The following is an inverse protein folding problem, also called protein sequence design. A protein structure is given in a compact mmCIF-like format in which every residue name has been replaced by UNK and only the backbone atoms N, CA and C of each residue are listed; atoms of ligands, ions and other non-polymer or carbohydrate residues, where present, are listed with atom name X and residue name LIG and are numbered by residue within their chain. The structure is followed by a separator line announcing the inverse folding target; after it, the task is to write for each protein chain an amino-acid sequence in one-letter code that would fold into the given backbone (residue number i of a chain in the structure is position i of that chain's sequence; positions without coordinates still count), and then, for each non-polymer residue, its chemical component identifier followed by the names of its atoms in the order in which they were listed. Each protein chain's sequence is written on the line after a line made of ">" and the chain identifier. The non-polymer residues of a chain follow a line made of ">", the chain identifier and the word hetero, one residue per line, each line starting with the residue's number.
data_IF_793509523707
#
_entry.id   IF_793509523707
#
_cell.length_a   1.000
_cell.length_b   1.000
_cell.length_c   1.000
_cell.angle_alpha   90.00
_cell.angle_beta   90.00
_cell.angle_gamma   90.00
#
_symmetry.space_group_name_H-M   'P 1'
#
loop_
_entity.id
_entity.type
_entity.pdbx_description
1 polymer ?
#
# COMPACT_ATOMS: atom_id res chain seq x y z
N UNK A 1 -32.23 -5.25 45.91
CA UNK A 1 -31.39 -6.36 46.20
C UNK A 1 -30.75 -6.85 45.02
N UNK A 2 -30.96 -6.89 43.86
CA UNK A 2 -30.11 -7.64 42.86
C UNK A 2 -29.59 -7.09 42.37
N UNK A 3 -29.07 -5.18 42.18
CA UNK A 3 -28.23 -4.59 41.63
C UNK A 3 -26.92 -4.50 42.54
N UNK A 4 -26.54 -4.95 43.30
CA UNK A 4 -25.71 -4.86 44.91
C UNK A 4 -24.80 -6.11 44.15
N UNK A 5 -25.66 -7.12 44.04
CA UNK A 5 -24.71 -8.29 43.99
C UNK A 5 -23.87 -8.49 42.16
N UNK A 6 -24.30 -7.74 40.88
CA UNK A 6 -23.64 -7.38 40.13
C UNK A 6 -22.38 -6.55 40.02
N UNK A 7 -22.72 -5.55 41.00
CA UNK A 7 -21.12 -4.63 41.08
C UNK A 7 -20.16 -5.06 41.70
N UNK A 8 -20.14 -6.56 42.49
CA UNK A 8 -19.05 -6.79 43.05
C UNK A 8 -18.43 -8.09 42.34
N UNK A 9 -19.14 -8.72 41.66
CA UNK A 9 -18.48 -9.52 40.39
C UNK A 9 -17.30 -8.97 39.70
N UNK A 10 -17.63 -7.55 39.22
CA UNK A 10 -16.71 -6.58 38.72
C UNK A 10 -15.48 -6.31 38.89
N UNK A 11 -15.71 -5.82 40.37
CA UNK A 11 -14.27 -5.49 41.07
C UNK A 11 -13.15 -7.23 41.31
N UNK A 12 -13.88 -8.19 41.35
CA UNK A 12 -12.32 -8.98 41.08
C UNK A 12 -11.78 -9.22 40.21
N UNK A 13 -11.98 -9.03 38.79
CA UNK A 13 -11.27 -9.54 37.58
C UNK A 13 -10.05 -8.33 37.16
N UNK A 14 -9.78 -7.40 38.51
CA UNK A 14 -8.58 -6.59 38.00
C UNK A 14 -7.11 -6.91 38.97
N UNK A 15 -7.28 -8.04 39.48
CA UNK A 15 -6.14 -8.52 40.38
C UNK A 15 -5.30 -9.79 39.66
N UNK A 16 -4.96 -9.66 38.46
CA UNK A 16 -3.79 -10.71 38.33
C UNK A 16 -3.22 -10.11 36.96
N UNK A 17 -1.96 -9.41 37.45
CA UNK A 17 -0.89 -9.26 36.51
C UNK A 17 -0.13 -8.72 37.07
N UNK A 18 0.86 -9.45 38.39
CA UNK A 18 2.41 -9.47 38.24
C UNK A 18 3.18 -10.68 37.80
N UNK A 19 4.13 -10.49 36.99
CA UNK A 19 5.34 -10.69 37.35
C UNK A 19 6.03 -10.32 35.72
N UNK A 20 7.12 -9.57 36.43
CA UNK A 20 8.36 -9.56 35.14
C UNK A 20 9.83 -9.94 35.89
N UNK A 21 10.00 -10.83 35.18
CA UNK A 21 11.07 -11.42 35.07
C UNK A 21 12.44 -11.15 34.36
N UNK A 22 12.87 -10.22 34.89
CA UNK A 22 14.62 -10.00 34.42
C UNK A 22 14.94 -10.79 33.66
N UNK A 23 15.75 -10.76 32.79
CA UNK A 23 16.71 -11.64 32.01
C UNK A 23 17.75 -10.92 31.26
N UNK A 24 18.84 -10.90 31.96
CA UNK A 24 20.26 -10.99 31.56
C UNK A 24 20.03 -9.92 29.86
N UNK A 25 20.88 -8.98 30.21
CA UNK A 25 22.14 -8.34 29.32
C UNK A 25 22.74 -9.19 28.75
N UNK A 26 22.83 -9.85 27.95
CA UNK A 26 24.40 -9.91 27.07
C UNK A 26 24.41 -9.24 25.81
N UNK A 27 25.00 -8.18 25.68
CA UNK A 27 25.79 -7.64 24.96
C UNK A 27 27.29 -8.07 24.82
N UNK A 28 26.80 -9.00 23.53
CA UNK A 28 28.12 -9.57 22.70
C UNK A 28 28.42 -9.09 21.40
N UNK A 29 29.61 -8.08 21.95
CA UNK A 29 30.32 -6.56 20.88
C UNK A 29 30.85 -8.09 20.15
N UNK A 30 29.98 -7.99 18.81
CA UNK A 30 30.74 -8.87 17.61
C UNK A 30 31.77 -7.87 17.16
N UNK A 31 33.28 -8.40 17.31
CA UNK A 31 34.71 -7.30 17.02
C UNK A 31 34.46 -7.78 15.90
N UNK A 32 34.27 -7.09 15.02
CA UNK A 32 34.72 -7.37 13.58
C UNK A 32 36.48 -7.06 13.55
N UNK A 33 37.39 -7.65 12.37
CA UNK A 33 38.55 -7.13 12.63
C UNK A 33 38.95 -6.19 11.63
N UNK A 34 39.39 -5.36 11.98
CA UNK A 34 40.18 -4.21 11.32
C UNK A 34 41.62 -4.72 10.73
N UNK A 35 41.07 -4.63 9.87
CA UNK A 35 42.83 -4.60 8.48
C UNK A 35 43.43 -3.77 8.72
N UNK A 36 44.43 -3.40 9.77
CA UNK A 36 45.92 -2.68 9.48
C UNK A 36 46.14 -2.43 8.00
N UNK A 37 46.26 -1.07 7.56
CA UNK A 37 46.60 -0.91 6.25
C UNK A 37 48.04 -0.58 6.17
N UNK A 38 48.97 -1.34 6.36
CA UNK A 38 50.31 -1.31 6.43
C UNK A 38 50.85 -0.04 4.58
N UNK A 39 51.48 0.80 5.02
CA UNK A 39 51.90 1.86 3.37
C UNK A 39 53.19 0.91 3.61
N UNK A 40 53.24 1.09 2.10
CA UNK A 40 54.25 0.60 1.31
C UNK A 40 54.11 1.28 0.02
N UNK A 41 54.70 2.22 -0.61
CA UNK A 41 55.20 2.75 -1.68
C UNK A 41 55.37 1.78 -2.77
N UNK A 42 54.89 1.65 -3.77
CA UNK A 42 55.06 1.06 -5.25
C UNK A 42 54.56 2.09 -6.47
N UNK A 43 55.00 2.83 -7.08
CA UNK A 43 54.31 3.54 -8.27
C UNK A 43 54.44 2.34 -9.34
N UNK A 44 53.00 2.23 -10.04
CA UNK A 44 53.10 1.26 -11.80
C UNK A 44 52.24 2.66 -12.48
N UNK A 45 52.30 2.54 -12.99
CA UNK A 45 51.92 3.10 -14.91
C UNK A 45 50.54 3.00 -15.13
N UNK A 46 49.95 3.90 -15.34
CA UNK A 46 48.70 4.35 -16.54
C UNK A 46 48.64 3.59 -17.37
N UNK A 47 47.60 2.95 -17.33
CA UNK A 47 47.02 2.04 -18.20
C UNK A 47 45.57 2.12 -18.71
N UNK A 48 45.16 3.03 -19.74
CA UNK A 48 44.07 3.41 -19.91
C UNK A 48 42.59 2.31 -19.40
N UNK A 49 42.17 2.68 -18.29
CA UNK A 49 40.88 1.98 -18.00
C UNK A 49 39.32 2.77 -18.49
N UNK A 50 39.20 2.05 -19.77
CA UNK A 50 38.03 2.55 -20.81
C UNK A 50 36.67 2.38 -19.58
N UNK A 51 36.74 3.70 -19.32
CA UNK A 51 34.67 3.78 -18.58
C UNK A 51 34.08 2.55 -18.89
N UNK A 52 33.40 1.84 -17.76
CA UNK A 52 32.40 0.82 -18.74
C UNK A 52 31.44 2.09 -19.35
N UNK A 53 30.70 1.70 -20.28
CA UNK A 53 29.73 2.80 -21.22
C UNK A 53 28.68 2.63 -19.88
N UNK A 54 27.90 3.97 -19.49
CA UNK A 54 27.14 4.41 -19.11
C UNK A 54 25.85 3.54 -19.82
N UNK A 55 25.70 2.32 -19.45
CA UNK A 55 24.41 1.59 -19.45
C UNK A 55 23.02 2.82 -19.78
N UNK A 56 22.56 2.68 -20.76
CA UNK A 56 21.44 3.95 -20.82
C UNK A 56 20.83 3.05 -20.02
N UNK A 57 20.47 4.70 -18.94
CA UNK A 57 19.03 4.34 -18.10
C UNK A 57 17.87 3.65 -18.47
N UNK A 58 17.53 2.40 -19.02
CA UNK A 58 15.91 2.57 -19.55
C UNK A 58 15.26 3.35 -18.37
N UNK A 59 14.44 3.98 -19.05
CA UNK A 59 13.65 5.49 -18.39
C UNK A 59 12.17 4.27 -18.00
N UNK A 60 12.63 3.83 -16.82
CA UNK A 60 11.72 2.37 -16.07
C UNK A 60 10.27 3.43 -15.66
N UNK A 61 9.10 3.54 -16.68
CA UNK A 61 8.20 4.14 -16.21
C UNK A 61 7.56 3.64 -14.92
N UNK A 62 7.39 4.31 -13.73
CA UNK A 62 6.83 4.52 -12.22
C UNK A 62 5.29 3.57 -12.77
N UNK A 63 5.25 2.49 -11.64
CA UNK A 63 4.00 2.00 -11.24
C UNK A 63 3.51 2.37 -10.25
N UNK A 64 2.18 3.53 -10.67
CA UNK A 64 1.82 3.80 -9.03
C UNK A 64 0.74 3.32 -8.73
N UNK A 65 0.23 2.95 -7.90
CA UNK A 65 -0.99 2.18 -7.47
C UNK A 65 -1.79 3.87 -6.14
N UNK A 66 -2.33 3.96 -6.64
CA UNK A 66 -3.55 4.94 -5.79
C UNK A 66 -4.66 4.43 -5.43
N UNK A 67 -5.00 4.26 -3.51
CA UNK A 67 -5.84 4.08 -3.18
C UNK A 67 -6.86 5.33 -2.32
N UNK A 68 -8.08 5.52 -2.61
CA UNK A 68 -8.48 6.36 -1.81
C UNK A 68 -9.91 5.52 -1.32
N UNK A 69 -10.08 6.21 0.20
CA UNK A 69 -11.20 5.60 0.64
C UNK A 69 -12.29 7.22 1.20
N UNK A 70 -13.52 7.46 0.89
CA UNK A 70 -14.25 8.63 0.60
C UNK A 70 -15.08 7.90 1.77
N UNK A 71 -15.66 8.78 2.55
CA UNK A 71 -17.27 8.72 2.91
C UNK A 71 -17.84 10.02 3.64
N UNK A 72 -18.97 10.30 3.13
CA UNK A 72 -19.56 11.92 3.02
C UNK A 72 -20.96 11.74 2.76
N UNK A 73 -21.75 12.83 3.72
CA UNK A 73 -22.91 12.75 3.62
C UNK A 73 -23.66 13.40 2.15
N UNK A 74 -24.61 12.90 1.68
CA UNK A 74 -25.35 13.89 0.59
C UNK A 74 -26.84 13.52 0.92
N UNK A 75 -27.66 14.49 0.49
CA UNK A 75 -28.78 15.67 0.71
C UNK A 75 -29.57 14.03 -0.48
N UNK A 76 -29.09 14.01 -1.92
CA UNK A 76 -29.93 13.29 -2.72
C UNK A 76 -28.83 11.96 -3.19
N UNK A 77 -28.80 11.14 -2.71
CA UNK A 77 -28.49 10.02 -2.76
C UNK A 77 -28.36 9.06 -4.16
N UNK A 78 -29.46 9.58 -4.82
CA UNK A 78 -29.62 8.87 -6.35
C UNK A 78 -28.85 10.30 -7.30
N UNK A 79 -28.90 11.37 -6.75
CA UNK A 79 -28.49 12.41 -7.65
C UNK A 79 -26.54 11.93 -7.55
N UNK A 80 -26.01 12.20 -6.22
CA UNK A 80 -25.34 11.86 -6.20
C UNK A 80 -24.31 10.68 -6.95
N UNK A 81 -25.13 9.42 -6.89
CA UNK A 81 -24.81 8.17 -7.45
C UNK A 81 -24.82 8.39 -9.29
N UNK A 82 -25.66 9.05 -9.61
CA UNK A 82 -26.00 9.20 -11.09
C UNK A 82 -24.34 10.46 -11.49
N UNK A 83 -23.92 10.86 -10.62
CA UNK A 83 -22.64 11.90 -10.84
C UNK A 83 -21.68 10.74 -10.92
N UNK A 84 -21.35 10.33 -9.56
CA UNK A 84 -20.42 9.25 -9.73
C UNK A 84 -20.02 8.07 -10.77
N UNK A 85 -21.19 7.71 -11.76
CA UNK A 85 -21.84 6.53 -12.70
C UNK A 85 -21.11 7.73 -14.36
N UNK A 86 -21.64 8.64 -14.43
CA UNK A 86 -20.98 9.71 -15.00
C UNK A 86 -19.56 9.76 -15.29
N UNK A 87 -19.19 10.09 -14.17
CA UNK A 87 -17.78 10.52 -13.72
C UNK A 87 -16.78 9.25 -14.18
N UNK A 88 -17.15 7.64 -13.91
CA UNK A 88 -16.66 6.53 -14.08
C UNK A 88 -16.89 6.18 -15.34
N UNK A 89 -18.02 7.08 -16.26
CA UNK A 89 -17.90 6.70 -17.69
C UNK A 89 -16.76 7.93 -18.48
N UNK A 90 -16.82 9.17 -18.34
CA UNK A 90 -15.86 10.07 -18.50
C UNK A 90 -14.46 9.07 -17.96
N UNK A 91 -14.07 8.91 -17.43
CA UNK A 91 -12.45 8.22 -16.27
C UNK A 91 -12.29 7.03 -17.16
N UNK A 92 -13.33 5.86 -17.87
CA UNK A 92 -13.13 4.93 -18.34
C UNK A 92 -13.14 3.76 -16.80
N UNK A 93 -13.44 4.53 -15.51
CA UNK A 93 -13.28 3.51 -14.23
C UNK A 93 -14.70 2.55 -14.24
N UNK A 94 -14.25 1.20 -13.59
CA UNK A 94 -15.39 0.26 -13.19
C UNK A 94 -15.94 0.53 -11.96
N UNK A 95 -17.28 0.26 -12.28
CA UNK A 95 -17.65 0.23 -10.46
C UNK A 95 -17.64 -1.43 -10.34
N UNK A 96 -17.05 -2.24 -9.73
CA UNK A 96 -16.65 -3.13 -9.47
C UNK A 96 -17.91 -3.89 -8.23
N UNK A 97 -18.46 -2.90 -7.30
CA UNK A 97 -19.17 -3.29 -6.18
C UNK A 97 -19.93 -2.28 -6.29
N UNK A 98 -21.25 -2.55 -5.91
CA UNK A 98 -22.57 -1.58 -5.49
C UNK A 98 -23.35 -2.07 -4.73
N UNK A 99 -23.46 -1.63 -3.62
CA UNK A 99 -24.55 -2.18 -2.33
C UNK A 99 -25.11 -0.91 -1.63
N UNK A 100 -26.30 -0.93 -1.84
CA UNK A 100 -27.21 0.12 -1.36
C UNK A 100 -27.64 -1.12 -0.02
N UNK A 101 -28.23 -0.15 1.30
CA UNK A 101 -29.28 -0.45 2.39
C UNK A 101 -29.20 0.28 3.19
N UNK A 102 -30.20 0.19 4.30
CA UNK A 102 -31.11 0.82 4.97
C UNK A 102 -30.39 0.42 6.32
N UNK A 103 -29.66 1.69 7.33
CA UNK A 103 -29.60 1.14 8.66
C UNK A 103 -30.78 1.50 9.52
N UNK A 104 -30.74 2.01 10.53
CA UNK A 104 -32.04 2.46 11.74
C UNK A 104 -32.63 3.87 10.92
N UNK A 105 -31.08 4.91 10.75
CA UNK A 105 -31.67 6.57 10.74
C UNK A 105 -31.62 6.49 9.40
N UNK A 106 -30.39 5.66 8.65
CA UNK A 106 -30.27 6.22 7.56
C UNK A 106 -30.30 5.53 6.26
N UNK A 107 -30.31 5.86 5.13
CA UNK A 107 -30.15 4.64 3.67
C UNK A 107 -28.73 4.73 3.64
N UNK A 108 -27.82 4.12 3.06
CA UNK A 108 -26.63 4.22 2.44
C UNK A 108 -26.14 3.23 0.96
N UNK A 109 -25.06 4.04 0.47
CA UNK A 109 -24.56 3.36 -0.63
C UNK A 109 -23.50 3.07 -0.38
N UNK A 110 -22.90 1.71 -1.11
CA UNK A 110 -21.20 1.65 -0.95
C UNK A 110 -20.98 1.48 -2.25
N UNK A 111 -19.65 2.04 -2.80
CA UNK A 111 -19.31 1.59 -3.82
C UNK A 111 -17.82 1.39 -4.25
N UNK A 112 -17.34 0.06 -4.29
CA UNK A 112 -16.10 0.24 -5.22
C UNK A 112 -15.86 0.29 -6.25
N UNK A 113 -14.78 1.33 -6.82
CA UNK A 113 -14.73 1.94 -8.19
C UNK A 113 -12.95 1.32 -8.92
N UNK A 114 -12.66 0.88 -9.58
CA UNK A 114 -11.19 0.40 -10.40
C UNK A 114 -11.47 1.83 -11.09
N UNK A 115 -10.33 2.57 -10.98
CA UNK A 115 -10.37 3.87 -11.89
C UNK A 115 -8.66 3.69 -12.39
N UNK A 116 -8.64 4.04 -13.39
CA UNK A 116 -7.05 4.36 -13.94
C UNK A 116 -5.94 5.62 -13.02
N UNK A 117 -4.75 4.90 -12.83
CA UNK A 117 -3.67 5.46 -12.00
C UNK A 117 -3.75 7.37 -12.52
N UNK A 118 -3.40 7.31 -13.84
CA UNK A 118 -3.26 8.45 -14.16
C UNK A 118 -4.43 9.30 -14.34
N UNK A 119 -5.98 8.85 -14.33
CA UNK A 119 -7.23 9.60 -13.92
C UNK A 119 -7.52 10.05 -12.60
N UNK A 120 -7.20 9.27 -11.78
CA UNK A 120 -7.58 8.93 -10.29
C UNK A 120 -8.12 10.16 -9.90
N UNK A 121 -6.63 12.14 -9.60
CA UNK A 121 -7.22 12.80 -9.08
C UNK A 121 -8.49 13.57 -10.09
N UNK A 122 -8.28 13.39 -11.44
CA UNK A 122 -9.39 13.94 -11.82
C UNK A 122 -11.24 13.75 -11.68
N UNK A 123 -10.56 12.06 -11.63
CA UNK A 123 -11.87 11.74 -11.22
C UNK A 123 -12.55 11.79 -9.41
N UNK A 124 -11.14 11.91 -8.57
CA UNK A 124 -11.70 12.11 -7.40
C UNK A 124 -12.14 13.72 -7.24
N UNK A 125 -11.65 14.48 -7.94
CA UNK A 125 -12.12 16.08 -7.90
C UNK A 125 -13.49 16.07 -8.43
N UNK A 126 -13.78 15.51 -9.45
CA UNK A 126 -15.56 15.49 -10.35
C UNK A 126 -16.57 14.88 -8.99
N UNK A 127 -16.21 13.29 -8.55
CA UNK A 127 -17.03 12.96 -7.47
C UNK A 127 -17.14 13.64 -6.12
N UNK A 128 -16.28 14.56 -6.13
CA UNK A 128 -16.28 15.42 -5.11
C UNK A 128 -17.33 16.90 -4.87
N UNK A 129 -17.29 16.97 -6.48
CA UNK A 129 -18.37 18.59 -6.68
C UNK A 129 -19.46 18.02 -5.90
N UNK A 130 -20.16 19.14 -5.09
CA UNK A 130 -21.44 19.11 -4.34
C UNK A 130 -20.97 18.58 -2.72
N UNK A 131 -20.26 18.12 -2.50
CA UNK A 131 -20.19 17.41 -1.11
C UNK A 131 -19.24 18.58 -0.33
N UNK A 132 -20.56 18.93 0.71
CA UNK A 132 -19.94 20.30 1.48
C UNK A 132 -18.43 19.58 2.81
N UNK A 133 -18.62 18.54 2.77
CA UNK A 133 -17.97 17.84 4.19
C UNK A 133 -17.76 16.41 3.53
N UNK A 134 -16.60 15.83 4.17
CA UNK A 134 -16.36 14.50 4.18
C UNK A 134 -15.87 14.13 5.36
N UNK A 135 -16.86 13.22 6.16
CA UNK A 135 -16.53 11.89 7.28
C UNK A 135 -15.21 11.43 7.22
N UNK A 136 -14.96 10.79 6.07
CA UNK A 136 -13.85 10.38 5.89
C UNK A 136 -13.24 10.76 4.76
N UNK A 137 -11.85 11.30 4.52
CA UNK A 137 -11.34 11.40 3.31
C UNK A 137 -9.68 10.50 3.40
N UNK A 138 -9.44 9.37 3.25
CA UNK A 138 -7.85 8.90 2.92
C UNK A 138 -7.17 8.48 1.83
N UNK A 139 -6.38 8.85 1.39
CA UNK A 139 -5.86 8.82 0.00
C UNK A 139 -4.09 8.46 0.67
N UNK A 140 -3.84 7.27 -0.17
CA UNK A 140 -2.52 6.68 -0.49
C UNK A 140 -2.41 6.48 -1.54
N UNK A 141 -0.57 6.31 -1.86
CA UNK A 141 -0.57 6.26 -2.92
C UNK A 141 1.00 5.42 -2.91
N UNK A 142 0.84 4.28 -3.72
CA UNK A 142 2.07 3.29 -3.88
C UNK A 142 3.22 3.33 -4.36
N UNK A 143 4.35 3.45 -4.72
CA UNK A 143 5.21 2.85 -5.70
C UNK A 143 5.36 1.42 -5.96
N UNK A 144 4.77 0.89 -7.08
CA UNK A 144 4.75 -0.61 -6.78
C UNK A 144 6.00 -1.10 -7.89
N UNK A 145 6.96 0.07 -8.65
CA UNK A 145 7.31 -0.16 -9.70
C UNK A 145 8.81 -1.49 -9.34
N UNK A 146 9.36 -1.82 -8.31
CA UNK A 146 9.92 -2.55 -8.15
C UNK A 146 9.28 -3.97 -8.32
N UNK A 147 8.68 -3.84 -7.07
CA UNK A 147 7.63 -5.70 -7.42
C UNK A 147 6.96 -5.62 -8.53
N UNK A 148 6.69 -4.63 -9.75
CA UNK A 148 6.32 -5.33 -10.64
C UNK A 148 7.23 -6.00 -11.70
N UNK A 149 8.35 -5.29 -11.85
CA UNK A 149 9.74 -5.58 -12.30
C UNK A 149 10.05 -6.72 -11.49
N UNK A 150 10.30 -7.24 -10.71
CA UNK A 150 10.47 -8.51 -10.05
C UNK A 150 9.36 -9.61 -10.80
N UNK A 151 8.26 -9.57 -10.59
CA UNK A 151 7.19 -10.36 -10.73
C UNK A 151 6.94 -10.90 -11.98
N UNK A 152 7.73 -9.67 -12.85
CA UNK A 152 7.64 -9.57 -14.99
C UNK A 152 8.84 -10.46 -15.00
N UNK A 153 9.75 -10.36 -14.59
CA UNK A 153 10.88 -11.10 -14.98
C UNK A 153 10.77 -12.53 -14.58
N UNK A 154 10.11 -12.70 -12.76
CA UNK A 154 9.77 -14.56 -12.79
C UNK A 154 8.75 -14.87 -13.50
N UNK A 155 7.69 -14.13 -14.47
CA UNK A 155 6.66 -14.55 -14.81
C UNK A 155 7.70 -15.23 -16.55
N UNK A 156 8.27 -14.35 -17.01
CA UNK A 156 9.13 -14.39 -18.30
C UNK A 156 9.91 -15.61 -17.64
N UNK A 157 10.59 -15.64 -17.25
CA UNK A 157 11.35 -16.87 -16.29
C UNK A 157 10.85 -18.27 -16.65
N UNK A 158 9.34 -18.43 -16.42
CA UNK A 158 8.47 -19.36 -16.65
C UNK A 158 8.04 -19.48 -17.79
N UNK A 159 7.72 -18.88 -18.36
CA UNK A 159 7.06 -18.87 -19.85
C UNK A 159 8.29 -19.19 -20.60
N UNK A 160 9.66 -19.32 -20.30
CA UNK A 160 10.68 -19.49 -20.89
C UNK A 160 10.51 -21.20 -21.26
N UNK A 161 10.85 -21.26 -19.95
CA UNK A 161 10.70 -22.82 -19.20
C UNK A 161 9.52 -23.94 -19.46
N UNK A 162 8.52 -23.17 -19.66
CA UNK A 162 7.36 -23.74 -20.27
C UNK A 162 7.25 -23.92 -21.75
N UNK A 163 7.86 -23.27 -22.30
CA UNK A 163 7.29 -23.23 -24.09
C UNK A 163 9.12 -24.45 -24.36
N UNK A 164 9.96 -24.63 -23.45
CA UNK A 164 10.92 -25.96 -23.88
C UNK A 164 10.49 -27.09 -23.96
N UNK A 165 9.24 -27.47 -23.24
CA UNK A 165 8.97 -28.64 -22.46
C UNK A 165 7.76 -29.56 -23.41
N UNK A 166 7.53 -28.70 -24.35
CA UNK A 166 6.97 -29.57 -25.69
C UNK A 166 7.25 -29.82 -27.24
N UNK A 167 8.44 -30.34 -27.07
CA UNK A 167 9.43 -30.67 -27.98
C UNK A 167 9.63 -32.63 -27.65
N UNK A 168 8.83 -33.31 -27.70
CA UNK A 168 9.01 -34.52 -28.13
C UNK A 168 8.07 -35.09 -28.70
#
# INVERSE_FOLDING_TARGET
>A
MKSLALSLIVLVCFSSCKKADELGNNSDLIKLPQKEVSAADAAYETTDNKSPAKESEKNIEQKIIKEGNLRFESNDLNATYTQIQNAAKSYKATIQNDTEGKDYTSIFRRLIIRVPSKDFDLFLKDISKGVAYFDNKEISSQDVTAEYIDIYARLKAKKVLGSGSCSR
#
